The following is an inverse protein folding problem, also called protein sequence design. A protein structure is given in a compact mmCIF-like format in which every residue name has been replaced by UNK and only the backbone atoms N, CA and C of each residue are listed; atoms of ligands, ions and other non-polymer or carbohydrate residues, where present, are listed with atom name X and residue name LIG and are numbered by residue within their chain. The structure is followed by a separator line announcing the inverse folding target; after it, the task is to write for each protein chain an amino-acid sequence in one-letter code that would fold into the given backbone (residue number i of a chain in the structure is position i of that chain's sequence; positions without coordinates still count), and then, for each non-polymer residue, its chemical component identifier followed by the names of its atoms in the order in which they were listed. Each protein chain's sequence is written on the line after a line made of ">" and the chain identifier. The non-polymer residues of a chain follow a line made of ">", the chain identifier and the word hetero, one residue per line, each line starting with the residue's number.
data_IF_755744538895
#
_entry.id   IF_755744538895
#
_cell.length_a   1.000
_cell.length_b   1.000
_cell.length_c   1.000
_cell.angle_alpha   90.00
_cell.angle_beta   90.00
_cell.angle_gamma   90.00
#
_symmetry.space_group_name_H-M   'P 1'
#
loop_
_entity.id
_entity.type
_entity.pdbx_description
1 polymer ?
#
# COMPACT_ATOMS: atom_id res chain seq x y z
N UNK A 1 -23.72 -4.15 -13.42
CA UNK A 1 -22.52 -4.77 -13.14
C UNK A 1 -22.96 -6.26 -12.80
N UNK A 2 -23.16 -7.70 -13.45
CA UNK A 2 -23.21 -8.47 -12.54
C UNK A 2 -22.63 -8.79 -11.39
N UNK A 3 -22.90 -8.69 -10.04
CA UNK A 3 -22.56 -9.24 -9.07
C UNK A 3 -20.97 -8.61 -8.67
N UNK A 4 -21.05 -7.58 -8.74
CA UNK A 4 -20.32 -6.77 -7.60
C UNK A 4 -20.43 -7.03 -6.11
N UNK A 5 -19.39 -7.29 -5.40
CA UNK A 5 -19.22 -7.16 -3.56
C UNK A 5 -19.66 -5.70 -3.72
N UNK A 6 -20.77 -5.25 -3.15
CA UNK A 6 -21.17 -4.08 -2.60
C UNK A 6 -21.60 -4.38 -0.98
N UNK A 7 -20.75 -4.81 0.11
CA UNK A 7 -20.67 -4.67 1.07
C UNK A 7 -18.81 -5.71 1.89
N UNK A 8 -18.37 -5.01 3.18
CA UNK A 8 -17.32 -5.36 3.45
C UNK A 8 -17.33 -6.71 4.29
N UNK A 9 -17.35 -7.65 3.36
CA UNK A 9 -17.47 -9.11 4.06
C UNK A 9 -15.95 -9.34 4.47
N UNK A 10 -16.08 -10.73 5.25
CA UNK A 10 -14.85 -11.33 5.96
C UNK A 10 -13.80 -11.61 4.56
N UNK A 11 -14.07 -12.46 3.76
CA UNK A 11 -13.02 -12.22 2.41
C UNK A 11 -12.49 -11.29 1.69
N UNK A 12 -13.07 -9.72 1.66
CA UNK A 12 -12.82 -8.69 1.18
C UNK A 12 -12.06 -8.18 2.30
N UNK A 13 -12.34 -8.26 3.83
CA UNK A 13 -11.50 -7.59 4.90
C UNK A 13 -10.27 -8.74 4.93
N UNK A 14 -10.20 -10.48 4.69
CA UNK A 14 -8.86 -11.12 4.42
C UNK A 14 -8.03 -10.81 3.53
N UNK A 15 -8.67 -10.78 2.16
CA UNK A 15 -7.81 -10.31 1.22
C UNK A 15 -6.86 -8.85 1.07
N UNK A 16 -7.39 -7.72 2.03
CA UNK A 16 -6.72 -6.42 2.32
C UNK A 16 -5.63 -6.95 3.56
N UNK A 17 -5.52 -8.07 4.12
CA UNK A 17 -4.75 -8.72 5.08
C UNK A 17 -3.38 -9.60 4.08
N UNK A 18 -3.98 -9.94 3.32
CA UNK A 18 -3.03 -10.50 2.31
C UNK A 18 -1.92 -9.59 2.03
N UNK A 19 -0.63 -9.33 2.94
CA UNK A 19 0.09 -8.16 2.46
C UNK A 19 1.36 -8.92 1.43
N UNK A 20 1.35 -9.99 2.14
CA UNK A 20 1.95 -10.69 0.88
C UNK A 20 1.80 -10.69 -0.42
N UNK A 21 0.55 -10.38 -0.69
CA UNK A 21 0.11 -9.98 -2.61
C UNK A 21 0.33 -9.22 -2.92
N UNK A 22 0.96 -7.51 -2.00
CA UNK A 22 1.50 -6.98 -2.53
C UNK A 22 2.47 -6.51 -3.08
N UNK A 23 3.28 -7.85 -3.18
CA UNK A 23 4.81 -8.46 -4.15
C UNK A 23 4.33 -8.39 -5.42
N UNK A 24 2.75 -8.90 -5.76
CA UNK A 24 2.25 -8.96 -6.97
C UNK A 24 1.91 -7.65 -7.71
N UNK A 25 2.47 -6.85 -7.13
CA UNK A 25 1.80 -5.48 -8.20
C UNK A 25 3.04 -4.82 -9.02
N UNK A 26 3.12 -5.07 -9.64
CA UNK A 26 3.77 -4.93 -10.94
C UNK A 26 3.34 -3.23 -12.10
N UNK A 27 4.35 -2.45 -12.24
CA UNK A 27 4.32 -1.51 -13.04
C UNK A 27 5.06 -1.20 -14.46
N UNK A 28 5.10 -0.57 -15.39
CA UNK A 28 6.34 -0.29 -16.76
C UNK A 28 6.88 0.84 -15.90
N UNK A 29 8.06 0.10 -16.07
CA UNK A 29 8.84 1.01 -15.13
C UNK A 29 10.23 1.49 -16.92
N UNK A 30 9.38 3.38 -16.78
CA UNK A 30 10.10 3.84 -17.77
C UNK A 30 11.99 4.30 -18.07
N UNK A 31 12.46 3.75 -17.06
CA UNK A 31 13.57 3.67 -17.25
C UNK A 31 14.02 2.33 -17.43
N UNK A 32 13.39 0.94 -17.43
CA UNK A 32 14.03 -0.17 -17.44
C UNK A 32 13.48 -0.55 -18.76
N UNK A 33 12.15 0.15 -18.99
CA UNK A 33 11.60 -0.16 -20.26
C UNK A 33 10.94 -1.59 -20.17
N UNK A 34 10.47 -2.17 -18.82
CA UNK A 34 10.05 -3.50 -18.55
C UNK A 34 9.47 -3.19 -17.57
N UNK A 35 8.04 -4.13 -17.61
CA UNK A 35 7.49 -4.43 -16.26
C UNK A 35 7.99 -5.17 -15.38
N UNK A 36 8.32 -4.26 -14.79
CA UNK A 36 8.74 -4.73 -13.06
C UNK A 36 7.94 -4.74 -11.73
N UNK A 37 7.96 -5.35 -10.71
CA UNK A 37 7.21 -5.27 -9.70
C UNK A 37 7.66 -3.81 -8.85
N UNK A 38 6.07 -3.33 -8.22
CA UNK A 38 7.01 -1.94 -7.56
C UNK A 38 7.37 -2.06 -5.90
N UNK A 39 6.81 -3.07 -5.12
CA UNK A 39 7.25 -3.40 -4.13
C UNK A 39 8.03 -5.36 -4.25
N UNK A 40 8.67 -5.40 -3.79
CA UNK A 40 8.92 -6.82 -3.83
C UNK A 40 8.98 -7.15 -2.15
N UNK A 41 9.52 -8.45 -2.19
CA UNK A 41 9.96 -9.02 -0.46
C UNK A 41 9.22 -8.66 0.38
N UNK A 42 7.75 -8.62 0.00
CA UNK A 42 6.30 -8.30 0.94
C UNK A 42 5.81 -9.50 2.10
N UNK A 43 6.04 -9.05 3.07
CA UNK A 43 5.63 -9.74 4.17
C UNK A 43 5.38 -9.48 5.84
N UNK A 44 4.34 -10.01 6.08
CA UNK A 44 3.97 -10.03 7.90
C UNK A 44 4.85 -10.50 8.63
N UNK A 45 5.32 -9.44 9.58
CA UNK A 45 6.39 -9.53 10.74
C UNK A 45 5.49 -9.78 12.15
N UNK A 46 6.28 -10.46 13.30
CA UNK A 46 5.69 -11.02 14.14
C UNK A 46 5.48 -9.25 15.40
N UNK A 47 6.69 -9.19 15.52
CA UNK A 47 6.70 -7.32 16.48
C UNK A 47 8.15 -6.85 15.71
N UNK A 48 8.38 -5.45 15.92
CA UNK A 48 9.74 -4.43 15.58
C UNK A 48 10.95 -4.94 16.14
N UNK A 49 11.10 -5.99 16.81
CA UNK A 49 12.48 -6.47 17.67
C UNK A 49 12.89 -7.46 17.24
N UNK A 50 12.39 -8.66 16.76
CA UNK A 50 12.23 -10.08 16.66
C UNK A 50 12.15 -9.67 14.74
N UNK A 51 11.17 -8.89 13.91
CA UNK A 51 10.82 -8.81 13.09
C UNK A 51 10.66 -10.52 11.82
N UNK A 52 10.46 -11.19 12.74
CA UNK A 52 10.51 -12.64 12.49
C UNK A 52 8.90 -12.91 11.26
N UNK A 53 9.75 -13.18 9.94
CA UNK A 53 8.56 -13.41 9.12
C UNK A 53 7.60 -14.00 9.43
N UNK A 54 6.12 -14.18 9.59
CA UNK A 54 4.60 -14.63 9.46
C UNK A 54 3.89 -14.90 8.42
N UNK A 55 3.72 -16.07 8.18
CA UNK A 55 2.26 -15.78 7.16
C UNK A 55 1.78 -14.49 7.56
N UNK A 56 0.45 -13.81 6.72
CA UNK A 56 -0.69 -13.89 6.71
C UNK A 56 -1.58 -13.38 7.61
N UNK A 57 -1.68 -12.39 8.60
CA UNK A 57 -2.41 -12.76 9.40
C UNK A 57 -4.05 -12.73 9.37
N UNK A 58 -4.44 -13.49 9.07
CA UNK A 58 -5.89 -13.85 7.95
C UNK A 58 -7.05 -13.80 9.52
N UNK A 59 -7.92 -13.90 9.50
CA UNK A 59 -8.98 -13.82 10.60
C UNK A 59 -10.01 -14.24 10.23
N UNK A 60 -10.71 -14.58 11.36
CA UNK A 60 -12.26 -15.60 11.23
C UNK A 60 -13.46 -14.57 11.40
N UNK A 61 -13.22 -13.48 11.85
CA UNK A 61 -14.08 -12.22 11.65
C UNK A 61 -13.53 -11.27 11.70
N UNK A 62 -14.50 -9.75 11.07
CA UNK A 62 -13.62 -8.44 10.93
C UNK A 62 -13.69 -8.36 12.82
N UNK A 63 -12.83 -7.67 12.64
CA UNK A 63 -12.54 -6.95 14.29
C UNK A 63 -13.13 -5.32 14.02
N UNK A 64 -13.23 -4.75 14.67
CA UNK A 64 -13.81 -3.20 15.02
C UNK A 64 -12.37 -2.51 14.55
N UNK A 65 -10.75 -2.77 14.58
CA UNK A 65 -9.61 -2.46 15.24
C UNK A 65 -8.70 -3.33 15.06
N UNK A 66 -7.91 -3.44 14.16
CA UNK A 66 -6.67 -4.36 14.30
C UNK A 66 -5.32 -3.93 13.77
N UNK A 67 -4.21 -4.29 13.70
CA UNK A 67 -2.85 -3.81 13.27
C UNK A 67 -1.74 -5.22 12.77
N UNK A 68 -1.38 -4.62 11.83
CA UNK A 68 -0.93 -5.78 10.64
C UNK A 68 0.81 -5.26 10.72
N UNK A 69 2.09 -5.78 11.42
CA UNK A 69 3.33 -5.50 11.04
C UNK A 69 3.70 -6.00 9.67
N UNK A 70 4.78 -5.18 8.84
CA UNK A 70 4.99 -5.88 7.52
C UNK A 70 6.40 -5.21 7.23
N UNK A 71 7.14 -6.12 6.78
CA UNK A 71 8.49 -5.72 5.57
C UNK A 71 8.12 -5.14 4.33
N UNK A 72 8.73 -4.62 3.77
CA UNK A 72 8.53 -4.49 2.40
C UNK A 72 9.68 -3.79 2.11
N UNK A 73 10.01 -4.42 0.52
CA UNK A 73 11.77 -4.00 -0.11
C UNK A 73 10.41 -2.94 -1.45
N UNK A 74 10.66 -1.52 -1.48
CA UNK A 74 10.26 -0.99 -2.70
C UNK A 74 11.81 -0.77 -3.43
N UNK A 75 11.69 -0.91 -4.77
CA UNK A 75 12.53 -0.44 -5.87
C UNK A 75 13.44 0.68 -5.56
N UNK A 76 13.04 1.66 -5.10
CA UNK A 76 13.25 3.10 -5.28
C UNK A 76 13.92 3.28 -3.75
N UNK A 77 13.39 3.07 -2.66
CA UNK A 77 13.16 3.28 -1.19
C UNK A 77 14.21 2.39 -0.19
N UNK A 78 14.38 1.21 -0.95
CA UNK A 78 15.07 -0.22 0.10
C UNK A 78 13.92 -0.56 0.73
N UNK A 79 14.46 -1.50 1.70
CA UNK A 79 13.80 -1.96 2.90
C UNK A 79 13.16 -1.18 3.99
N UNK A 80 11.72 -1.48 4.23
CA UNK A 80 11.26 -0.71 5.27
C UNK A 80 10.54 -1.48 6.03
N UNK A 81 9.87 -1.33 7.40
CA UNK A 81 9.25 -2.20 8.04
C UNK A 81 7.74 -0.80 8.00
N UNK A 82 6.72 -1.51 8.53
CA UNK A 82 5.69 -0.36 8.11
C UNK A 82 4.80 -1.31 9.30
N UNK A 83 3.53 0.15 9.52
CA UNK A 83 2.60 -0.78 10.45
C UNK A 83 0.95 -0.41 9.43
N UNK A 84 0.35 -1.22 9.20
CA UNK A 84 -1.33 -1.30 9.17
C UNK A 84 -2.09 -1.18 9.73
N UNK A 85 -2.57 -0.26 10.34
CA UNK A 85 -3.86 -0.04 11.12
C UNK A 85 -4.94 -0.77 10.32
N UNK A 86 -6.08 -1.41 10.82
CA UNK A 86 -7.21 -1.63 10.13
C UNK A 86 -8.38 -0.95 11.15
N UNK A 87 -9.35 -0.30 10.57
CA UNK A 87 -10.54 0.02 11.19
C UNK A 87 -11.93 -0.15 10.59
N UNK A 88 -12.88 -0.97 11.43
CA UNK A 88 -14.23 -1.55 10.77
C UNK A 88 -15.42 -0.55 11.44
N UNK A 89 -15.99 0.09 10.87
CA UNK A 89 -16.75 0.54 11.43
C UNK A 89 -18.17 -0.32 11.58
N UNK A 90 -18.46 -1.66 10.76
CA UNK A 90 -19.68 -2.28 10.52
C UNK A 90 -20.61 -1.93 9.01
N UNK A 91 -19.66 -1.20 8.53
CA UNK A 91 -20.22 -0.57 6.97
C UNK A 91 -18.82 -0.40 5.76
N UNK A 92 -18.09 0.44 6.71
CA UNK A 92 -16.56 1.07 6.08
C UNK A 92 -15.51 0.42 6.34
N UNK A 93 -14.67 0.77 5.72
CA UNK A 93 -12.72 -0.42 6.21
C UNK A 93 -12.27 0.72 6.14
N UNK A 94 -11.35 1.29 7.10
CA UNK A 94 -9.89 2.23 6.92
C UNK A 94 -8.88 1.64 6.70
N UNK A 95 -8.12 1.72 6.25
CA UNK A 95 -6.48 1.17 6.11
C UNK A 95 -5.41 2.36 6.25
N UNK A 96 -4.40 2.62 7.50
CA UNK A 96 -3.71 3.33 7.43
C UNK A 96 -2.24 2.73 7.93
N UNK A 97 -1.51 3.06 6.77
CA UNK A 97 0.14 3.01 6.78
C UNK A 97 0.62 4.02 7.17
N UNK A 98 1.50 3.52 8.08
CA UNK A 98 2.80 4.28 8.53
C UNK A 98 3.75 3.33 7.87
N UNK A 99 5.84 4.56 8.48
CA UNK A 99 6.92 3.65 8.02
C UNK A 99 6.90 3.47 9.57
N UNK A 100 7.80 2.53 9.99
CA UNK A 100 8.17 2.03 11.34
C UNK A 100 9.85 2.32 11.19
N UNK A 101 10.29 2.31 10.11
CA UNK A 101 11.73 2.55 9.81
C UNK A 101 11.62 3.74 8.46
N UNK A 102 13.19 4.48 8.92
CA UNK A 102 13.17 6.31 7.53
C UNK A 102 13.59 4.88 6.52
N UNK A 103 12.85 5.56 5.14
CA UNK A 103 12.83 5.07 4.05
C UNK A 103 14.20 5.85 3.44
N UNK A 104 15.22 4.92 2.59
CA UNK A 104 16.19 5.24 1.87
C UNK A 104 16.31 4.64 0.60
N UNK A 105 16.62 5.73 0.04
CA UNK A 105 17.82 5.05 -1.38
C UNK A 105 19.08 5.59 -1.15
N UNK A 106 19.94 6.00 -1.34
CA UNK A 106 21.19 5.81 -1.64
C UNK A 106 21.62 7.29 -0.04
N UNK A 107 20.39 7.94 -0.30
CA UNK A 107 20.52 9.17 1.51
C UNK A 107 18.75 8.60 1.71
N UNK A 108 18.73 9.50 3.33
CA UNK A 108 17.62 8.93 4.01
C UNK A 108 17.09 10.28 3.02
N UNK A 109 15.36 9.52 2.73
CA UNK A 109 14.27 10.45 1.90
C UNK A 109 13.50 10.61 3.20
N UNK A 110 12.70 9.50 3.64
CA UNK A 110 11.72 10.06 5.17
C UNK A 110 12.41 9.34 6.30
N UNK A 111 11.89 10.16 7.51
CA UNK A 111 12.49 9.58 8.15
C UNK A 111 11.47 8.87 9.24
N UNK A 112 11.33 8.09 10.29
CA UNK A 112 10.20 7.17 10.90
C UNK A 112 9.28 7.85 11.07
N UNK A 113 8.10 7.19 10.61
CA UNK A 113 6.81 8.15 11.48
C UNK A 113 6.47 9.40 10.33
N UNK A 114 6.77 9.28 9.17
CA UNK A 114 7.09 10.65 8.84
C UNK A 114 6.46 10.45 7.43
N UNK A 115 5.89 8.97 6.64
CA UNK A 115 5.10 9.02 6.25
C UNK A 115 3.60 8.19 5.83
N UNK A 116 2.69 8.74 5.73
CA UNK A 116 1.29 8.18 5.77
C UNK A 116 0.89 7.48 5.00
N UNK A 117 0.09 6.95 4.92
CA UNK A 117 -1.15 6.28 3.04
C UNK A 117 -2.04 6.10 4.21
N UNK A 118 -3.27 6.48 3.93
CA UNK A 118 -4.26 6.43 4.30
C UNK A 118 -5.70 5.80 2.94
N UNK A 119 -6.59 4.74 3.34
CA UNK A 119 -7.48 4.77 2.08
C UNK A 119 -8.28 4.19 2.94
N UNK A 120 -9.57 4.43 2.70
CA UNK A 120 -11.22 4.55 2.91
C UNK A 120 -11.59 3.61 2.02
N UNK A 121 -12.50 2.48 2.05
CA UNK A 121 -13.20 1.78 0.99
C UNK A 121 -14.89 1.99 1.94
N UNK A 122 -15.50 2.37 1.10
CA UNK A 122 -17.20 3.02 1.68
C UNK A 122 -17.61 1.65 0.27
N UNK A 123 -18.78 0.98 0.79
CA UNK A 123 -20.09 0.21 0.11
C UNK A 123 -20.70 1.67 -0.54
N UNK A 124 -21.24 1.36 -1.63
CA UNK A 124 -22.44 2.21 -2.64
C UNK A 124 -22.72 1.22 -3.91
N UNK A 125 -23.95 1.47 -4.15
CA UNK A 125 -24.79 0.90 -4.97
C UNK A 125 -23.95 0.11 -6.28
N UNK A 126 -23.14 0.87 -6.92
CA UNK A 126 -22.03 0.53 -7.67
C UNK A 126 -21.11 -0.24 -7.33
N UNK A 127 -20.29 -0.56 -6.31
CA UNK A 127 -19.43 -1.10 -5.91
C UNK A 127 -18.90 -0.27 -4.37
N UNK A 128 -17.26 0.03 -5.05
CA UNK A 128 -17.01 0.59 -3.61
C UNK A 128 -16.50 2.14 -3.89
N UNK A 129 -16.53 2.77 -3.33
CA UNK A 129 -15.75 4.09 -3.50
C UNK A 129 -14.61 4.63 -2.75
N UNK A 130 -13.45 4.63 -3.32
CA UNK A 130 -12.13 4.65 -2.54
C UNK A 130 -11.85 5.86 -2.09
N UNK A 131 -11.56 6.38 -1.36
CA UNK A 131 -10.59 7.59 -0.80
C UNK A 131 -9.55 7.02 -0.42
N UNK A 132 -8.10 7.74 -0.89
CA UNK A 132 -6.90 7.68 -0.45
C UNK A 132 -6.52 9.02 -0.43
N UNK A 133 -4.95 8.97 0.29
CA UNK A 133 -4.39 10.31 0.75
C UNK A 133 -3.10 9.75 1.33
N UNK A 134 -1.81 10.30 0.40
CA UNK A 134 -0.43 10.03 1.23
C UNK A 134 0.05 11.29 1.81
N UNK A 135 0.77 11.16 2.93
CA UNK A 135 1.42 12.33 3.73
C UNK A 135 2.75 11.93 3.97
N UNK A 136 3.44 13.17 3.47
CA UNK A 136 5.15 12.71 3.77
C UNK A 136 6.19 13.73 4.18
N UNK A 137 6.75 13.65 4.61
CA UNK A 137 7.91 14.71 5.55
C UNK A 137 9.09 14.07 5.15
N UNK A 138 9.59 14.89 4.23
CA UNK A 138 11.18 14.48 3.66
C UNK A 138 12.40 14.74 4.71
N UNK A 139 13.02 14.17 5.16
CA UNK A 139 14.25 14.43 5.43
C UNK A 139 15.02 15.67 5.30
N UNK A 140 15.25 15.78 3.85
CA UNK A 140 16.23 16.87 3.28
C UNK A 140 15.55 17.42 2.24
N UNK A 141 14.42 17.89 1.93
CA UNK A 141 14.20 18.08 1.07
C UNK A 141 14.36 18.33 -0.22
N UNK A 142 15.40 19.94 0.07
CA UNK A 142 16.76 20.14 -1.30
C UNK A 142 17.48 18.92 -1.97
N UNK A 143 18.05 17.83 -1.29
CA UNK A 143 18.55 16.96 -1.29
C UNK A 143 18.02 15.77 -2.13
N UNK A 144 16.68 15.73 -1.36
CA UNK A 144 15.80 14.58 -1.91
C UNK A 144 15.00 15.12 -3.58
N UNK A 145 14.69 16.31 -3.84
CA UNK A 145 14.60 17.01 -5.16
C UNK A 145 15.39 16.56 -6.04
N UNK A 146 16.77 17.19 -5.37
CA UNK A 146 17.83 16.91 -6.77
C UNK A 146 17.54 15.32 -7.06
N UNK A 147 17.42 14.38 -6.01
CA UNK A 147 17.07 13.24 -6.77
C UNK A 147 16.01 12.10 -7.11
N UNK A 148 15.70 12.45 -6.97
CA UNK A 148 13.78 11.87 -7.63
C UNK A 148 12.98 13.38 -7.25
N UNK A 149 11.79 13.02 -8.22
CA UNK A 149 10.76 13.45 -7.74
C UNK A 149 9.49 12.59 -6.63
N UNK A 150 9.26 13.31 -5.52
CA UNK A 150 8.89 12.36 -4.37
C UNK A 150 7.16 12.65 -5.16
N UNK A 151 6.58 13.62 -5.66
CA UNK A 151 5.13 13.48 -6.06
C UNK A 151 5.16 11.90 -6.50
N UNK A 152 6.02 12.35 -7.65
CA UNK A 152 5.62 11.18 -8.57
C UNK A 152 5.62 9.32 -8.08
N UNK A 153 6.82 10.02 -7.13
CA UNK A 153 7.30 8.40 -6.11
C UNK A 153 6.08 8.28 -5.50
N UNK A 154 5.47 8.91 -4.76
CA UNK A 154 4.64 8.36 -3.53
C UNK A 154 3.06 8.29 -4.00
N UNK A 155 2.94 8.95 -5.29
CA UNK A 155 1.49 8.67 -5.60
C UNK A 155 1.30 7.29 -6.53
N UNK A 156 2.75 6.82 -6.96
CA UNK A 156 2.48 5.69 -7.34
C UNK A 156 2.59 4.66 -6.46
N UNK A 157 3.11 4.29 -5.11
CA UNK A 157 2.70 3.53 -3.86
C UNK A 157 1.49 3.62 -3.57
N UNK A 158 0.65 4.51 -3.69
CA UNK A 158 -1.00 5.20 -3.44
C UNK A 158 -1.85 4.42 -4.16
N UNK A 159 -1.57 4.84 -5.34
CA UNK A 159 -2.22 4.35 -7.08
C UNK A 159 -1.98 2.90 -6.99
N UNK A 160 -0.92 1.79 -6.70
CA UNK A 160 -0.23 0.65 -6.70
C UNK A 160 -1.34 0.01 -5.58
N UNK A 161 -1.39 0.68 -4.29
CA UNK A 161 -2.43 -0.62 -3.46
C UNK A 161 -3.83 -0.17 -3.74
N UNK A 162 -4.42 0.85 -4.46
CA UNK A 162 -5.48 0.51 -4.88
C UNK A 162 -5.40 -0.06 -6.53
N UNK A 163 -4.34 -0.58 -6.67
CA UNK A 163 -4.34 -1.01 -8.52
C UNK A 163 -4.71 -2.83 -7.66
N UNK A 164 -3.75 -2.81 -6.57
CA UNK A 164 -3.59 -4.05 -6.17
C UNK A 164 -4.92 -4.83 -5.55
N UNK A 165 -5.67 -4.13 -4.81
CA UNK A 165 -7.29 -4.18 -4.18
C UNK A 165 -8.16 -4.55 -5.37
N UNK A 166 -7.86 -3.69 -6.21
CA UNK A 166 -9.02 -4.00 -7.75
C UNK A 166 -8.82 -4.81 -8.12
N UNK A 167 -7.10 -5.90 -8.40
CA UNK A 167 -6.88 -6.41 -8.82
C UNK A 167 -7.16 -8.30 -8.00
N UNK A 168 -6.93 -8.19 -6.80
CA UNK A 168 -7.46 -8.90 -5.68
C UNK A 168 -9.18 -9.03 -5.59
N UNK A 169 -9.84 -8.01 -5.92
CA UNK A 169 -11.27 -8.35 -5.97
C UNK A 169 -11.70 -8.70 -7.31
N UNK A 170 -11.66 -8.46 -8.34
CA UNK A 170 -11.71 -8.65 -9.13
C UNK A 170 -11.10 -9.74 -10.64
N UNK A 171 -9.82 -10.72 -9.69
CA UNK A 171 -9.31 -11.59 -10.02
C UNK A 171 -8.48 -10.97 -11.64
N UNK A 172 -8.38 -9.98 -11.45
CA UNK A 172 -7.83 -8.96 -12.55
C UNK A 172 -5.79 -8.59 -12.89
N UNK A 173 -5.25 -8.87 -13.66
CA UNK A 173 -3.64 -8.51 -13.67
C UNK A 173 -3.94 -6.77 -14.05
N UNK A 174 -4.60 -5.75 -13.99
CA UNK A 174 -4.41 -4.42 -14.22
C UNK A 174 -3.19 -3.86 -13.84
N UNK A 175 -2.26 -3.83 -14.58
CA UNK A 175 -0.73 -2.58 -14.82
C UNK A 175 -1.73 -1.53 -13.98
N UNK A 176 -0.91 -0.61 -12.90
CA UNK A 176 -1.03 0.71 -12.78
C UNK A 176 -0.87 1.24 -13.75
N UNK A 177 -2.27 2.19 -14.36
CA UNK A 177 -2.03 2.90 -15.30
C UNK A 177 -1.40 4.49 -14.81
N UNK A 178 -0.07 4.37 -14.26
CA UNK A 178 0.52 5.87 -13.99
C UNK A 178 0.56 6.86 -15.37
N UNK A 179 -0.49 7.01 -15.67
CA UNK A 179 -0.04 8.67 -17.13
C UNK A 179 1.38 9.54 -15.83
N UNK A 180 1.02 10.47 -16.62
CA UNK A 180 1.83 11.51 -16.32
C UNK A 180 1.46 12.17 -14.81
N UNK A 181 2.04 12.20 -14.02
CA UNK A 181 1.54 12.74 -12.89
C UNK A 181 0.94 14.66 -13.40
N UNK A 182 -0.52 14.82 -13.17
CA UNK A 182 -0.89 16.00 -13.74
C UNK A 182 -1.36 16.59 -15.22
N UNK A 183 -1.69 15.56 -16.02
CA UNK A 183 -2.61 15.80 -16.97
C UNK A 183 -4.26 16.07 -16.46
N UNK A 184 -4.30 17.19 -15.80
CA UNK A 184 -5.83 17.14 -15.30
C UNK A 184 -6.49 18.64 -16.65
#
# INVERSE_FOLDING_TARGET
>A
YPQGKNSIDLEFYNLTRQVSAISEVVYMSARKNAIVPLFDNVYAINDMKKKRRIDDPLVSSIPSSDTVLMHMKETNLGRAHYQVDYLYDGENLGFFLENLTPLRAFIKVVDRENMQINMIFMPVEEGFLVYGSCGVKLSNANTVFKMMDPYSGFYKRQYAMVTWIYNTMHGTQRSPAIGKALEF
#
